data_IF_796543754694
#
_entry.id   IF_796543754694
#
_cell.length_a   1.000
_cell.length_b   1.000
_cell.length_c   1.000
_cell.angle_alpha   90.00
_cell.angle_beta   90.00
_cell.angle_gamma   90.00
#
_symmetry.space_group_name_H-M   'P 1'
#
loop_
_entity.id
_entity.type
_entity.pdbx_description
1 polymer ?
#
# COMPACT_ATOMS: atom_id res chain seq x y z
N UNK A 1 31.08 -5.56 13.97
CA UNK A 1 30.60 -5.27 13.01
C UNK A 1 29.56 -5.51 11.91
N UNK A 2 30.34 -6.10 11.13
CA UNK A 2 29.38 -6.72 9.92
C UNK A 2 28.52 -7.73 10.74
N UNK A 3 28.31 -8.38 10.93
CA UNK A 3 27.66 -9.50 11.54
C UNK A 3 26.02 -8.79 12.07
N UNK A 4 26.52 -7.93 12.75
CA UNK A 4 25.02 -7.18 13.68
C UNK A 4 24.30 -5.94 12.43
N UNK A 5 24.82 -5.69 11.84
CA UNK A 5 24.77 -5.19 10.57
C UNK A 5 24.35 -5.53 9.72
N UNK A 6 24.74 -7.22 9.26
CA UNK A 6 23.95 -8.40 8.33
C UNK A 6 22.42 -9.00 9.19
N UNK A 7 22.30 -8.61 10.60
CA UNK A 7 21.76 -9.25 11.14
C UNK A 7 20.22 -8.37 11.50
N UNK A 8 20.73 -6.72 11.17
CA UNK A 8 19.64 -5.92 11.62
C UNK A 8 19.02 -5.67 9.72
N UNK A 9 20.44 -5.70 8.94
CA UNK A 9 19.65 -5.57 7.26
C UNK A 9 18.62 -7.00 7.18
N UNK A 10 18.60 -8.26 7.55
CA UNK A 10 18.00 -9.51 7.64
C UNK A 10 16.78 -8.89 8.51
N UNK A 11 16.48 -8.88 9.58
CA UNK A 11 15.45 -8.08 10.61
C UNK A 11 14.35 -7.54 9.53
N UNK A 12 15.29 -6.14 9.78
CA UNK A 12 14.47 -5.21 8.71
C UNK A 12 14.09 -5.32 7.01
N UNK A 13 14.77 -6.13 6.47
CA UNK A 13 14.31 -6.66 5.30
C UNK A 13 12.70 -7.72 5.56
N UNK A 14 13.19 -8.52 6.43
CA UNK A 14 11.96 -9.50 6.79
C UNK A 14 10.46 -8.39 7.69
N UNK A 15 10.50 -7.50 8.13
CA UNK A 15 9.57 -6.62 9.28
C UNK A 15 8.86 -5.82 7.17
N UNK A 16 10.06 -5.08 7.10
CA UNK A 16 8.86 -4.64 5.53
C UNK A 16 8.43 -5.77 4.30
N UNK A 17 8.83 -6.84 4.11
CA UNK A 17 8.74 -7.99 2.99
C UNK A 17 7.28 -7.91 3.56
N UNK A 18 7.25 -8.35 5.12
CA UNK A 18 5.73 -9.01 5.62
C UNK A 18 5.25 -7.57 5.47
N UNK A 19 5.35 -6.68 6.37
CA UNK A 19 4.62 -5.37 5.97
C UNK A 19 4.17 -5.20 4.62
N UNK A 20 4.92 -5.29 3.28
CA UNK A 20 4.22 -5.36 2.42
C UNK A 20 3.05 -6.46 1.55
N UNK A 21 3.19 -7.39 2.20
CA UNK A 21 2.89 -8.53 1.93
C UNK A 21 1.44 -8.12 2.62
N UNK A 22 1.54 -7.99 3.48
CA UNK A 22 -0.05 -7.53 4.45
C UNK A 22 -0.32 -6.45 4.07
N UNK A 23 0.09 -5.20 3.59
CA UNK A 23 -1.01 -4.29 3.52
C UNK A 23 -1.43 -4.82 1.78
N UNK A 24 -0.95 -5.50 0.88
CA UNK A 24 -1.56 -5.87 0.04
C UNK A 24 -2.36 -6.56 0.00
N UNK A 25 -2.71 -7.38 0.78
CA UNK A 25 -3.29 -8.29 0.99
C UNK A 25 -4.61 -7.85 2.07
N UNK A 26 -4.89 -6.99 2.72
CA UNK A 26 -5.39 -6.45 4.13
C UNK A 26 -6.62 -4.70 2.46
N UNK A 27 -5.81 -4.48 1.78
CA UNK A 27 -5.95 -4.10 0.90
C UNK A 27 -7.06 -4.64 -0.12
N UNK A 28 -6.98 -5.53 -0.21
CA UNK A 28 -7.71 -6.80 -0.97
C UNK A 28 -7.32 -6.10 -2.37
N UNK A 29 -6.05 -6.24 -2.52
CA UNK A 29 -5.70 -5.95 -4.00
C UNK A 29 -5.35 -7.14 -5.11
N UNK A 30 -4.42 -8.39 -4.01
CA UNK A 30 -4.44 -9.24 -4.95
C UNK A 30 -5.45 -9.97 -4.97
N UNK A 31 -6.41 -10.03 -4.02
CA UNK A 31 -7.74 -10.80 -4.80
C UNK A 31 -8.74 -10.70 -5.50
N UNK A 32 -8.80 -8.73 -5.52
CA UNK A 32 -9.05 -7.80 -6.70
C UNK A 32 -8.83 -8.56 -8.20
N UNK A 33 -7.67 -8.13 -8.27
CA UNK A 33 -6.62 -8.92 -9.23
C UNK A 33 -7.16 -10.12 -9.83
N UNK A 34 -7.55 -10.69 -9.20
CA UNK A 34 -7.57 -12.37 -9.09
C UNK A 34 -9.12 -12.19 -9.81
N UNK A 35 -9.91 -11.48 -9.52
CA UNK A 35 -11.28 -11.70 -9.72
C UNK A 35 -11.53 -10.74 -11.32
N UNK A 36 -10.79 -9.89 -11.25
CA UNK A 36 -10.85 -8.59 -12.22
C UNK A 36 -10.75 -9.87 -13.69
N UNK A 37 -9.21 -10.53 -13.02
CA UNK A 37 -9.04 -11.47 -14.70
C UNK A 37 -9.35 -12.95 -14.67
N UNK A 38 -10.68 -13.19 -13.49
CA UNK A 38 -11.09 -14.32 -14.08
C UNK A 38 -10.07 -15.72 -13.52
N UNK A 39 -8.94 -15.49 -12.16
CA UNK A 39 -8.12 -16.14 -12.45
C UNK A 39 -7.54 -16.58 -10.91
N UNK A 40 -8.94 -16.89 -10.27
CA UNK A 40 -9.10 -17.45 -8.74
C UNK A 40 -7.82 -18.51 -8.48
N UNK A 41 -7.91 -19.65 -9.25
CA UNK A 41 -7.12 -20.80 -9.29
C UNK A 41 -5.50 -20.45 -9.22
N UNK A 42 -5.35 -19.06 -9.98
CA UNK A 42 -3.54 -18.71 -9.76
C UNK A 42 -3.27 -17.95 -8.70
N UNK A 43 -3.62 -18.17 -7.81
CA UNK A 43 -2.70 -17.50 -6.78
C UNK A 43 -1.50 -17.25 -6.57
N UNK A 44 -0.62 -18.65 -6.78
CA UNK A 44 0.56 -18.75 -6.03
C UNK A 44 1.51 -18.08 -7.80
N UNK A 45 0.98 -17.34 -9.13
CA UNK A 45 1.57 -16.95 -10.15
C UNK A 45 1.12 -15.26 -9.12
N UNK A 46 0.53 -15.20 -9.19
CA UNK A 46 0.28 -13.62 -8.72
C UNK A 46 1.07 -12.92 -6.96
N UNK A 47 1.43 -14.55 -6.24
CA UNK A 47 2.42 -13.74 -5.23
C UNK A 47 3.62 -13.93 -5.87
N UNK A 48 4.16 -14.82 -6.92
CA UNK A 48 5.43 -14.80 -7.37
C UNK A 48 5.71 -13.34 -8.53
N UNK A 49 4.60 -13.01 -8.88
CA UNK A 49 5.00 -11.51 -9.25
C UNK A 49 4.94 -10.30 -8.20
N UNK A 50 4.15 -10.72 -7.75
CA UNK A 50 4.87 -9.77 -6.41
C UNK A 50 6.08 -9.29 -5.77
N UNK A 51 6.82 -10.81 -5.86
CA UNK A 51 7.62 -11.25 -5.25
C UNK A 51 9.01 -11.05 -6.33
N UNK A 52 8.82 -11.00 -7.72
CA UNK A 52 9.53 -10.37 -8.94
C UNK A 52 9.63 -8.91 -8.44
N UNK A 53 8.32 -8.74 -8.61
CA UNK A 53 8.06 -6.97 -8.62
C UNK A 53 9.11 -6.36 -6.91
N UNK A 54 8.61 -6.86 -6.18
CA UNK A 54 9.80 -6.34 -4.98
C UNK A 54 11.10 -6.31 -5.22
N UNK A 55 11.93 -7.51 -6.08
CA UNK A 55 13.05 -7.88 -6.22
C UNK A 55 13.65 -6.82 -7.67
N UNK A 56 12.64 -6.07 -8.37
CA UNK A 56 12.90 -5.38 -9.59
C UNK A 56 12.95 -4.00 -8.86
N UNK A 57 11.90 -3.72 -8.01
CA UNK A 57 11.40 -2.40 -7.05
C UNK A 57 13.52 -2.10 -6.38
N UNK A 58 13.70 -3.16 -5.56
CA UNK A 58 14.88 -3.08 -4.98
C UNK A 58 15.84 -2.80 -5.85
N UNK A 59 16.46 -3.54 -7.05
CA UNK A 59 16.69 -3.50 -8.15
C UNK A 59 17.29 -1.94 -8.72
N UNK A 60 15.70 -1.37 -9.30
CA UNK A 60 15.59 -0.10 -9.63
C UNK A 60 15.81 1.12 -8.58
N UNK A 61 15.69 0.87 -7.04
CA UNK A 61 15.51 2.16 -5.96
C UNK A 61 17.34 2.18 -5.50
N UNK A 62 18.34 0.93 -5.86
CA UNK A 62 19.49 1.18 -5.22
C UNK A 62 20.54 0.68 -6.21
N UNK A 63 19.88 0.67 -7.71
CA UNK A 63 20.38 0.38 -8.67
C UNK A 63 21.18 2.18 -8.96
N UNK A 64 22.59 1.80 -9.09
CA UNK A 64 23.17 3.45 -9.52
C UNK A 64 23.29 4.01 -11.29
N UNK A 65 22.75 2.38 -12.05
CA UNK A 65 22.55 2.47 -12.95
C UNK A 65 21.49 3.65 -13.49
N UNK A 66 21.39 4.49 -14.66
CA UNK A 66 19.97 5.56 -14.86
C UNK A 66 19.42 4.44 -16.24
N UNK A 67 18.43 4.20 -15.89
CA UNK A 67 16.96 3.23 -16.42
C UNK A 67 17.06 3.99 -17.81
N UNK A 68 17.61 3.92 -19.05
CA UNK A 68 16.96 4.63 -20.00
C UNK A 68 15.64 3.83 -20.62
N UNK A 69 14.99 4.14 -20.53
CA UNK A 69 13.50 3.78 -21.28
C UNK A 69 13.07 4.13 -22.04
N UNK A 70 13.10 3.27 -23.30
CA UNK A 70 12.29 4.55 -24.19
C UNK A 70 10.78 4.43 -24.25
N UNK A 71 10.31 6.07 -24.78
CA UNK A 71 9.12 6.43 -24.49
C UNK A 71 7.98 5.49 -24.42
N UNK A 72 7.72 4.46 -25.35
CA UNK A 72 6.78 3.08 -25.55
C UNK A 72 6.86 2.86 -23.59
N UNK A 73 7.62 2.33 -23.46
CA UNK A 73 7.89 1.60 -22.34
C UNK A 73 7.54 2.67 -21.05
N UNK A 74 7.92 3.94 -21.33
CA UNK A 74 7.13 4.69 -19.94
C UNK A 74 6.25 5.01 -19.93
N UNK A 75 5.25 4.98 -21.34
CA UNK A 75 3.90 4.76 -21.34
C UNK A 75 3.28 3.73 -20.56
N UNK A 76 3.73 2.52 -21.17
CA UNK A 76 2.87 1.48 -20.16
C UNK A 76 3.40 0.99 -18.85
N UNK A 77 4.57 1.86 -18.40
CA UNK A 77 5.11 1.51 -17.21
C UNK A 77 4.46 3.07 -16.18
N UNK A 78 4.30 3.95 -16.74
CA UNK A 78 3.16 4.91 -16.18
C UNK A 78 1.30 4.33 -16.30
N UNK A 79 1.19 3.39 -17.11
CA UNK A 79 -0.05 2.47 -17.38
C UNK A 79 0.05 1.81 -15.89
N UNK A 80 0.37 0.38 -15.93
CA UNK A 80 0.35 0.03 -14.73
C UNK A 80 0.91 0.90 -13.39
N UNK A 81 1.07 1.75 -13.16
CA UNK A 81 1.23 2.77 -12.18
C UNK A 81 -0.17 2.99 -11.88
N UNK A 82 -1.13 3.40 -12.93
CA UNK A 82 -2.61 4.09 -12.68
C UNK A 82 -3.55 3.00 -12.38
N UNK A 83 -3.04 1.93 -12.60
CA UNK A 83 -4.20 0.40 -12.54
C UNK A 83 -3.59 0.05 -11.23
N UNK A 84 -2.45 0.20 -10.48
CA UNK A 84 -2.04 -0.10 -9.56
C UNK A 84 -2.48 1.37 -8.45
N UNK A 85 -2.48 2.63 -8.61
CA UNK A 85 -3.30 3.59 -7.78
C UNK A 85 -4.54 3.52 -8.17
N UNK A 86 -5.59 3.27 -8.98
CA UNK A 86 -6.37 2.99 -9.31
C UNK A 86 -7.46 2.15 -8.48
N UNK A 87 -6.59 0.88 -8.17
CA UNK A 87 -6.89 -0.19 -7.38
C UNK A 87 -6.57 0.14 -6.02
N UNK A 88 -5.74 1.05 -5.46
CA UNK A 88 -5.58 1.41 -3.72
C UNK A 88 -6.63 2.56 -3.98
N UNK A 89 -6.72 3.25 -4.93
CA UNK A 89 -8.00 4.08 -4.40
C UNK A 89 -9.21 3.90 -4.21
N UNK A 90 -9.75 2.62 -4.65
CA UNK A 90 -11.04 2.04 -5.20
C UNK A 90 -11.08 0.89 -3.66
N UNK A 91 -9.88 0.25 -3.38
CA UNK A 91 -9.45 -0.74 -1.73
C UNK A 91 -10.07 -0.10 -0.92
N UNK A 92 -9.06 1.53 -0.82
CA UNK A 92 -9.81 2.91 0.45
C UNK A 92 -10.86 2.86 0.51
N UNK A 93 -11.53 3.35 -0.26
CA UNK A 93 -13.10 3.44 -0.57
C UNK A 93 -13.85 2.50 0.21
N UNK A 94 -13.38 1.19 -0.21
CA UNK A 94 -14.45 -0.12 0.29
C UNK A 94 -13.51 -0.13 1.76
N UNK A 95 -12.59 -0.06 2.11
CA UNK A 95 -12.41 -0.05 3.93
C UNK A 95 -12.96 0.94 4.28
N UNK A 96 -12.94 2.12 4.27
CA UNK A 96 -13.80 3.37 4.27
C UNK A 96 -14.90 3.09 4.94
N UNK A 97 -16.24 2.78 3.18
CA UNK A 97 -17.24 2.19 3.61
C UNK A 97 -17.68 1.24 4.92
N UNK A 98 -16.84 0.37 4.83
CA UNK A 98 -16.80 -0.75 6.16
C UNK A 98 -17.03 0.10 7.58
N UNK A 99 -16.43 0.91 7.65
CA UNK A 99 -16.02 1.44 9.42
C UNK A 99 -17.52 1.94 9.70
N UNK A 100 -18.75 2.91 8.64
CA UNK A 100 -19.96 3.24 9.44
C UNK A 100 -20.50 2.10 9.70
N UNK A 101 -20.51 1.26 8.75
CA UNK A 101 -21.15 -0.65 9.05
C UNK A 101 -20.88 -0.98 10.26
N UNK A 102 -19.84 -1.34 10.73
CA UNK A 102 -19.26 -1.83 11.72
C UNK A 102 -19.74 -0.79 13.01
N UNK A 103 -19.46 0.55 12.89
CA UNK A 103 -20.07 1.09 13.79
C UNK A 103 -21.88 0.54 14.23
N UNK A 104 -22.44 0.83 13.08
CA UNK A 104 -23.75 0.40 13.44
C UNK A 104 -24.08 -0.69 13.86
N UNK A 105 -23.14 -1.98 13.49
CA UNK A 105 -23.00 -2.81 13.98
C UNK A 105 -22.85 -3.48 15.34
N UNK A 106 -22.03 -2.38 15.87
CA UNK A 106 -21.33 -2.79 17.20
C UNK A 106 -22.77 -1.64 18.27
N UNK A 107 -23.57 -1.07 17.52
CA UNK A 107 -24.93 -0.40 18.44
C UNK A 107 -24.40 1.04 18.59
N UNK A 108 -23.27 1.70 17.90
CA UNK A 108 -22.48 2.56 18.17
C UNK A 108 -23.31 4.10 17.23
N UNK A 109 -24.19 4.05 16.18
CA UNK A 109 -24.71 4.54 15.07
C UNK A 109 -24.96 6.22 15.76
N UNK A 110 -25.58 6.37 17.34
CA UNK A 110 -25.31 7.63 17.98
C UNK A 110 -24.46 8.28 17.33
N UNK A 111 -23.48 7.47 17.80
CA UNK A 111 -21.61 8.83 17.83
C UNK A 111 -21.14 8.70 16.27
N UNK A 112 -21.11 7.97 15.29
CA UNK A 112 -20.67 8.05 13.88
C UNK A 112 -20.12 9.43 13.63
N UNK A 113 -20.87 10.74 13.99
CA UNK A 113 -20.79 11.83 13.97
C UNK A 113 -19.27 12.48 14.65
N UNK A 114 -20.12 12.36 15.79
CA UNK A 114 -18.24 12.55 17.08
C UNK A 114 -17.10 11.63 16.34
N UNK A 115 -17.06 10.55 16.19
CA UNK A 115 -16.16 9.93 15.84
C UNK A 115 -15.76 10.23 14.62
N UNK A 116 -16.56 10.07 13.44
CA UNK A 116 -15.96 11.20 12.02
C UNK A 116 -15.20 12.68 12.33
N UNK A 117 -15.69 13.34 13.46
CA UNK A 117 -14.96 14.79 13.50
C UNK A 117 -13.79 14.65 14.13
N UNK A 118 -13.75 13.84 15.38
CA UNK A 118 -12.62 12.92 15.77
C UNK A 118 -11.38 13.11 15.22
N UNK A 119 -11.82 12.03 13.92
CA UNK A 119 -10.92 11.59 13.30
C UNK A 119 -10.65 12.82 11.69
N UNK A 120 -11.80 14.15 11.43
CA UNK A 120 -11.46 14.82 10.79
C UNK A 120 -10.06 15.78 11.83
N UNK A 121 -10.60 16.33 12.75
CA UNK A 121 -10.00 17.16 14.18
C UNK A 121 -8.71 16.44 13.88
N UNK A 122 -8.58 15.79 14.16
CA UNK A 122 -6.83 15.00 14.23
C UNK A 122 -6.49 14.79 13.00
N UNK A 123 -7.03 14.70 11.96
CA UNK A 123 -6.03 14.92 10.45
C UNK A 123 -5.92 16.49 10.48
N UNK A 124 -6.55 17.29 10.46
CA UNK A 124 -6.19 18.80 10.70
C UNK A 124 -5.12 19.18 11.98
N UNK A 125 -5.57 18.75 12.87
CA UNK A 125 -4.13 18.88 13.75
C UNK A 125 -2.86 18.56 13.38
N UNK A 126 -2.70 17.14 12.72
CA UNK A 126 -1.67 16.32 11.93
C UNK A 126 -1.00 17.53 11.23
N UNK A 127 -1.63 17.82 10.20
CA UNK A 127 -0.88 18.24 9.12
C UNK A 127 -0.84 19.92 9.35
N UNK A 128 -1.43 20.37 10.59
CA UNK A 128 -0.91 21.67 11.25
C UNK A 128 0.30 21.50 11.63
N UNK A 129 0.64 20.56 12.41
CA UNK A 129 1.80 19.97 13.35
C UNK A 129 3.28 19.74 12.32
N UNK A 130 2.63 19.28 10.96
CA UNK A 130 3.64 18.67 9.76
C UNK A 130 4.01 19.84 9.32
N UNK A 131 3.35 21.01 9.52
CA UNK A 131 3.79 22.44 8.44
C UNK A 131 4.37 23.28 9.29
N UNK A 132 4.03 23.52 10.64
CA UNK A 132 4.51 24.34 12.17
C UNK A 132 5.72 23.86 12.32
N UNK A 133 5.84 22.34 12.24
CA UNK A 133 7.28 22.35 13.51
C UNK A 133 7.97 21.35 12.35
N UNK A 134 8.14 20.51 11.61
CA UNK A 134 8.09 19.43 10.70
C UNK A 134 9.12 20.30 9.58
N UNK A 135 8.02 20.92 8.88
CA UNK A 135 8.51 21.75 7.15
C UNK A 135 9.32 23.03 7.88
N UNK A 136 9.82 23.57 8.57
CA UNK A 136 10.72 24.84 8.79
C UNK A 136 12.01 24.60 8.75
#
# INVERSE_FOLDING_TARGET
MWIVEALIGLAAGIAVGTGFVAFLTVLGIVPRLMQLSHSESKLRSYEMAVILGVFAGIYLSFGDGPVKMTMIGLVIWGLFHGIFIGMLAAALTEVLNVFPLLFKRIGVDGFLFTLLMALVLGKIAGSLFQWIIFVR
#
